data_IF_727338130213
#
_entry.id   IF_727338130213
#
_cell.length_a   1.000
_cell.length_b   1.000
_cell.length_c   1.000
_cell.angle_alpha   90.00
_cell.angle_beta   90.00
_cell.angle_gamma   90.00
#
_symmetry.space_group_name_H-M   'P 1'
#
loop_
_entity.id
_entity.type
_entity.pdbx_description
1 polymer ?
#
# COMPACT_ATOMS: atom_id res chain seq x y z
N UNK A 1 -17.79 -8.98 3.14
CA UNK A 1 -18.11 -10.76 3.05
C UNK A 1 -17.29 -12.03 4.58
N UNK A 2 -18.76 -12.38 5.53
CA UNK A 2 -17.96 -13.14 6.37
C UNK A 2 -16.54 -14.09 5.97
N UNK A 3 -15.87 -14.45 6.82
CA UNK A 3 -14.41 -15.57 6.59
C UNK A 3 -14.97 -16.66 6.46
N UNK A 4 -15.98 -17.06 6.62
CA UNK A 4 -16.42 -17.97 6.03
C UNK A 4 -16.59 -18.57 5.12
N UNK A 5 -17.39 -17.52 4.33
CA UNK A 5 -17.92 -17.32 2.92
C UNK A 5 -16.09 -16.97 2.09
N UNK A 6 -15.45 -16.53 2.58
CA UNK A 6 -14.68 -15.89 1.92
C UNK A 6 -13.37 -17.25 1.51
N UNK A 7 -13.51 -18.27 2.39
CA UNK A 7 -12.58 -19.53 2.59
C UNK A 7 -13.24 -20.14 1.60
N UNK A 8 -14.75 -20.49 1.22
CA UNK A 8 -15.89 -21.10 0.28
C UNK A 8 -15.21 -21.47 -0.86
N UNK A 9 -14.59 -20.09 -1.99
CA UNK A 9 -13.88 -20.02 -3.28
C UNK A 9 -12.41 -19.58 -3.25
N UNK A 10 -11.48 -20.55 -3.38
CA UNK A 10 -10.50 -20.07 -3.44
C UNK A 10 -9.75 -18.99 -4.68
N UNK A 11 -10.61 -19.06 -4.74
CA UNK A 11 -10.83 -17.93 -5.99
C UNK A 11 -10.78 -16.23 -5.02
N UNK A 12 -11.25 -16.44 -4.11
CA UNK A 12 -11.83 -14.97 -3.57
C UNK A 12 -10.59 -14.81 -2.98
N UNK A 13 -9.86 -15.49 -2.53
CA UNK A 13 -8.01 -15.47 -2.35
C UNK A 13 -7.28 -14.93 -3.36
N UNK A 14 -7.11 -15.81 -3.97
CA UNK A 14 -6.06 -15.18 -5.22
C UNK A 14 -6.52 -13.87 -6.39
N UNK A 15 -7.42 -13.69 -6.31
CA UNK A 15 -8.22 -12.50 -6.83
C UNK A 15 -8.07 -11.36 -5.79
N UNK A 16 -8.07 -11.30 -4.59
CA UNK A 16 -8.18 -9.91 -3.66
C UNK A 16 -6.51 -10.33 -3.26
N UNK A 17 -5.79 -11.06 -3.37
CA UNK A 17 -4.51 -10.93 -2.97
C UNK A 17 -3.96 -10.83 -4.18
N UNK A 18 -4.20 -10.81 -5.65
CA UNK A 18 -3.88 -10.69 -6.92
C UNK A 18 -3.87 -8.99 -6.90
N UNK A 19 -5.19 -8.15 -6.13
CA UNK A 19 -5.50 -6.80 -6.80
C UNK A 19 -4.53 -5.86 -5.60
N UNK A 20 -4.49 -6.39 -4.27
CA UNK A 20 -3.96 -6.28 -3.46
C UNK A 20 -2.62 -5.71 -3.52
N UNK A 21 -1.61 -6.54 -4.38
CA UNK A 21 -0.32 -6.55 -4.39
C UNK A 21 0.07 -5.71 -5.60
N UNK A 22 -1.24 -5.34 -6.69
CA UNK A 22 -1.23 -4.28 -7.61
C UNK A 22 -1.42 -3.24 -7.24
N UNK A 23 -2.24 -2.96 -6.51
CA UNK A 23 -2.73 -1.73 -5.77
C UNK A 23 -1.44 -1.42 -4.71
N UNK A 24 -0.52 -1.99 -4.15
CA UNK A 24 0.63 -1.42 -3.46
C UNK A 24 1.77 -1.34 -4.11
N UNK A 25 1.47 -1.88 -5.27
CA UNK A 25 2.97 -1.71 -5.96
C UNK A 25 2.55 -0.29 -6.73
N UNK A 26 1.55 -0.33 -7.49
CA UNK A 26 1.11 1.33 -8.04
C UNK A 26 1.51 2.56 -7.00
N UNK A 27 1.50 2.12 -5.79
CA UNK A 27 1.48 3.04 -4.66
C UNK A 27 2.88 3.73 -4.83
N UNK A 28 3.55 3.06 -4.85
CA UNK A 28 5.18 2.56 -4.53
C UNK A 28 6.09 3.31 -5.60
N UNK A 29 4.92 3.00 -6.96
CA UNK A 29 5.60 2.98 -8.01
C UNK A 29 5.89 5.00 -8.15
N UNK A 30 4.38 4.56 -7.60
CA UNK A 30 3.63 6.50 -7.84
C UNK A 30 5.01 7.33 -6.52
N UNK A 31 5.00 6.52 -5.52
CA UNK A 31 5.72 7.29 -4.52
C UNK A 31 7.66 7.37 -4.88
N UNK A 32 7.95 6.73 -5.48
CA UNK A 32 9.07 6.71 -6.44
C UNK A 32 9.37 7.85 -7.28
N UNK A 33 8.36 7.57 -8.34
CA UNK A 33 8.12 8.62 -9.00
C UNK A 33 8.30 9.86 -9.16
N UNK A 34 7.29 10.78 -7.81
CA UNK A 34 7.00 11.75 -7.07
C UNK A 34 8.97 11.73 -6.42
N UNK A 35 8.94 10.98 -5.44
CA UNK A 35 10.60 11.62 -4.93
C UNK A 35 11.90 11.73 -6.19
N UNK A 36 11.68 11.15 -7.41
CA UNK A 36 12.46 11.23 -8.09
C UNK A 36 12.97 13.01 -8.89
N UNK A 37 11.21 13.26 -9.22
CA UNK A 37 10.91 14.30 -9.88
C UNK A 37 11.31 15.45 -8.74
N UNK A 38 10.92 15.10 -7.77
CA UNK A 38 11.16 16.26 -6.74
C UNK A 38 12.78 16.12 -6.11
N UNK A 39 13.32 15.57 -6.73
CA UNK A 39 15.24 15.50 -5.97
C UNK A 39 14.97 15.34 -4.49
N UNK A 40 13.69 14.62 -4.01
CA UNK A 40 14.25 14.17 -2.77
C UNK A 40 15.14 13.05 -2.27
N UNK A 41 15.06 12.72 -1.24
CA UNK A 41 16.24 11.42 -0.88
C UNK A 41 16.10 10.55 -1.53
N UNK A 42 16.69 9.47 -1.55
CA UNK A 42 17.11 8.42 -2.15
C UNK A 42 16.09 7.52 -1.09
N UNK A 43 15.36 6.28 -1.36
CA UNK A 43 14.83 5.31 -0.62
C UNK A 43 15.32 4.24 -0.97
N UNK A 44 15.98 3.43 0.22
CA UNK A 44 16.97 2.31 0.20
C UNK A 44 15.59 1.17 0.47
N UNK A 45 14.52 1.55 0.81
CA UNK A 45 13.21 0.29 0.76
C UNK A 45 11.77 1.03 0.71
N UNK A 46 11.17 0.10 0.61
CA UNK A 46 9.85 0.16 -0.13
C UNK A 46 9.07 0.94 1.45
N UNK A 47 9.37 0.63 2.44
CA UNK A 47 8.98 1.74 3.27
C UNK A 47 9.20 3.27 3.86
N UNK A 48 10.49 3.00 3.28
CA UNK A 48 10.86 4.50 2.77
C UNK A 48 10.38 5.70 1.88
N UNK A 49 10.33 5.05 1.19
CA UNK A 49 9.06 6.08 0.30
C UNK A 49 8.13 6.57 0.66
N UNK A 50 7.04 5.91 1.59
CA UNK A 50 6.34 6.71 2.32
C UNK A 50 6.57 7.31 2.93
N UNK A 51 7.80 7.11 3.82
CA UNK A 51 8.24 7.96 5.08
C UNK A 51 8.81 9.64 4.05
N UNK A 52 9.17 9.57 3.32
CA UNK A 52 9.61 10.52 2.61
C UNK A 52 9.08 11.29 1.87
N UNK A 53 7.45 10.69 1.23
CA UNK A 53 6.34 11.45 0.93
C UNK A 53 5.87 12.44 2.03
N UNK A 54 6.08 11.51 3.28
CA UNK A 54 5.72 12.43 4.67
C UNK A 54 6.47 13.43 5.08
N UNK A 55 7.45 13.34 4.50
CA UNK A 55 8.59 14.10 4.96
C UNK A 55 8.49 15.27 4.23
N UNK A 56 8.73 15.36 3.10
CA UNK A 56 8.11 16.21 2.09
C UNK A 56 6.36 17.24 2.37
N UNK A 57 5.24 16.15 3.39
CA UNK A 57 4.51 17.02 3.17
C UNK A 57 3.75 16.59 1.92
N UNK A 58 3.96 15.74 1.06
CA UNK A 58 2.82 15.39 0.21
C UNK A 58 1.62 13.96 0.53
N UNK A 59 1.91 13.86 1.49
CA UNK A 59 1.02 12.76 2.31
C UNK A 59 1.32 13.68 3.50
N UNK A 60 0.20 13.53 4.63
CA UNK A 60 0.28 13.63 6.21
C UNK A 60 1.07 13.09 6.96
N UNK A 61 1.63 13.72 7.58
CA UNK A 61 2.87 12.73 8.22
C UNK A 61 1.99 11.25 9.68
N UNK A 62 1.13 11.68 10.21
CA UNK A 62 0.23 11.13 10.78
C UNK A 62 -0.40 9.52 9.66
N UNK A 63 -0.55 9.75 8.83
CA UNK A 63 -0.95 9.31 7.38
C UNK A 63 0.15 8.22 6.87
N UNK A 64 1.52 9.01 6.55
CA UNK A 64 2.53 8.18 5.85
C UNK A 64 3.34 7.14 7.24
N UNK A 65 3.01 7.93 8.44
CA UNK A 65 3.56 6.75 9.65
C UNK A 65 2.48 5.23 10.08
N UNK A 66 1.21 5.78 9.27
CA UNK A 66 0.84 4.18 9.74
C UNK A 66 0.64 3.57 8.04
N UNK A 67 0.76 3.66 6.85
CA UNK A 67 0.70 3.57 5.37
C UNK A 67 1.56 2.94 4.88
N UNK A 68 2.99 3.85 5.93
CA UNK A 68 4.45 3.09 5.79
C UNK A 68 4.44 1.03 5.62
N UNK A 69 3.57 0.39 6.16
CA UNK A 69 3.47 -0.92 6.14
C UNK A 69 3.18 -1.59 4.80
N UNK A 70 2.36 -0.85 3.71
CA UNK A 70 2.31 -1.05 2.76
C UNK A 70 3.60 -1.67 1.81
N UNK A 71 4.49 -1.15 2.35
CA UNK A 71 5.95 -1.41 1.85
C UNK A 71 6.12 -3.24 2.15
N UNK A 72 6.31 -3.05 3.64
CA UNK A 72 6.51 -4.19 4.14
C UNK A 72 5.07 -5.27 3.38
N UNK A 73 4.09 -4.97 3.64
CA UNK A 73 3.01 -5.86 3.14
C UNK A 73 2.99 -6.53 1.36
N UNK A 74 3.87 -5.43 1.03
CA UNK A 74 4.26 -5.39 -0.99
C UNK A 74 4.88 -6.45 -0.47
N UNK A 75 6.12 -6.69 -0.22
CA UNK A 75 7.39 -7.06 0.48
C UNK A 75 6.89 -9.01 0.54
N UNK A 76 5.95 -9.13 1.97
CA UNK A 76 5.25 -9.97 1.89
C UNK A 76 4.64 -11.10 0.83
N UNK A 77 4.14 -10.07 -0.04
CA UNK A 77 3.24 -10.77 -0.61
C UNK A 77 3.76 -11.13 -2.00
N UNK A 78 4.89 -11.13 -2.16
CA UNK A 78 5.79 -11.39 -3.17
C UNK A 78 7.05 -12.34 -3.12
N UNK A 79 7.55 -12.24 -1.34
CA UNK A 79 8.80 -13.21 -0.48
C UNK A 79 8.54 -14.07 0.19
N UNK A 80 7.34 -13.82 0.57
CA UNK A 80 6.98 -14.61 2.06
C UNK A 80 5.42 -14.86 2.20
N UNK A 81 5.21 -15.05 0.61
CA UNK A 81 3.62 -15.45 0.32
C UNK A 81 2.83 -16.35 0.69
N UNK A 82 3.54 -17.50 1.50
CA UNK A 82 3.04 -18.53 2.27
C UNK A 82 3.18 -18.23 3.87
N UNK A 83 3.28 -16.70 4.29
CA UNK A 83 3.18 -16.34 5.17
C UNK A 83 1.99 -15.59 5.78
N UNK A 84 1.09 -15.28 3.84
CA UNK A 84 -0.07 -13.96 4.18
C UNK A 84 -1.19 -15.00 4.81
N UNK A 85 -1.59 -15.03 5.22
CA UNK A 85 -2.87 -15.79 5.62
C UNK A 85 -4.05 -15.03 5.29
N UNK A 86 -5.68 -15.96 4.95
CA UNK A 86 -7.01 -15.75 4.74
C UNK A 86 -7.06 -14.56 5.89
N UNK A 87 -7.05 -14.66 7.13
CA UNK A 87 -7.80 -13.51 8.06
C UNK A 87 -6.72 -12.44 7.82
N UNK A 88 -5.56 -12.26 7.69
CA UNK A 88 -4.47 -11.54 7.24
C UNK A 88 -5.27 -10.71 6.11
N UNK A 89 -5.39 -11.36 4.52
CA UNK A 89 -5.88 -10.60 3.74
C UNK A 89 -6.82 -9.72 4.29
N UNK A 90 -8.00 -10.60 4.48
CA UNK A 90 -9.53 -10.34 4.84
C UNK A 90 -9.74 -8.49 5.65
N UNK A 91 -8.98 -9.00 6.69
CA UNK A 91 -8.58 -7.58 7.35
C UNK A 91 -7.69 -6.44 6.77
N UNK A 92 -7.02 -6.57 5.88
CA UNK A 92 -6.49 -5.19 4.74
C UNK A 92 -7.55 -4.94 4.19
N UNK A 93 -7.86 -6.15 3.40
CA UNK A 93 -9.04 -5.71 2.48
C UNK A 93 -10.51 -4.70 3.29
N UNK A 94 -11.06 -4.83 4.48
CA UNK A 94 -11.67 -4.29 5.41
C UNK A 94 -11.25 -3.14 6.09
N UNK A 95 -10.02 -3.00 6.40
CA UNK A 95 -9.48 -1.75 7.18
C UNK A 95 -8.62 -0.48 6.31
N UNK A 96 -7.83 -0.98 5.54
CA UNK A 96 -6.72 -0.58 4.69
C UNK A 96 -7.51 -0.27 3.00
N UNK A 97 -8.47 -0.54 2.75
CA UNK A 97 -8.82 0.11 1.31
C UNK A 97 -9.13 1.39 1.15
N UNK A 98 -9.35 2.08 2.33
CA UNK A 98 -9.77 3.45 2.66
C UNK A 98 -8.49 4.29 2.46
N UNK A 99 -7.74 3.99 2.66
CA UNK A 99 -5.93 4.50 2.91
C UNK A 99 -5.63 4.85 1.87
N UNK A 100 -5.47 3.36 0.67
CA UNK A 100 -5.10 3.50 -0.89
C UNK A 100 -6.12 4.27 -1.27
N UNK A 101 -7.58 4.79 -1.21
CA UNK A 101 -7.67 6.40 -1.57
C UNK A 101 -7.78 7.38 -1.26
N UNK A 102 -7.53 7.34 -0.19
CA UNK A 102 -7.00 8.41 0.95
C UNK A 102 -5.18 8.72 0.28
N UNK A 103 -4.30 8.08 0.32
CA UNK A 103 -3.32 8.20 -0.52
C UNK A 103 -3.25 8.50 -1.90
N UNK A 104 -4.49 8.18 -2.77
CA UNK A 104 -4.65 9.19 -4.30
C UNK A 104 -5.15 10.63 -4.23
N UNK A 105 -5.80 10.74 -2.82
CA UNK A 105 -6.77 12.07 -2.72
C UNK A 105 -5.55 12.90 -2.35
N UNK A 106 -4.15 12.45 -1.42
CA UNK A 106 -2.95 13.15 -1.32
C UNK A 106 -2.27 13.66 -2.47
N UNK A 107 -2.01 12.80 -3.50
CA UNK A 107 -1.46 12.77 -4.34
C UNK A 107 -1.93 13.72 -5.36
N UNK A 108 -3.29 12.99 -5.53
CA UNK A 108 -3.61 14.30 -6.99
C UNK A 108 -3.85 15.59 -6.29
N UNK A 109 -3.97 16.16 -4.89
CA UNK A 109 -4.15 17.14 -4.48
C UNK A 109 -2.54 18.09 -3.97
N UNK A 110 -1.38 16.86 -4.19
CA UNK A 110 -0.56 17.31 -4.67
C UNK A 110 0.39 17.87 -5.70
N UNK A 111 -0.43 17.34 -7.32
CA UNK A 111 -0.09 17.74 -8.37
C UNK A 111 -0.64 18.58 -8.73
N UNK A 112 -2.27 19.18 -8.40
CA UNK A 112 -2.49 20.10 -8.61
C UNK A 112 -2.51 21.81 -7.95
N UNK A 113 -0.85 21.52 -7.25
CA UNK A 113 -0.55 22.98 -6.79
C UNK A 113 0.93 23.27 -7.85
#
# INVERSE_FOLDING_TARGET
MPLSEFKKNPDNYAIAEHHLRRASEAVLDIGRHIISKGGFSHPEDYTQIIDILGQNEIIPEPFAKEFRKIGGFRNRMVHAYWKVSFEELRQTLKNDLDKLTDFCKYVLKYLEK
#
